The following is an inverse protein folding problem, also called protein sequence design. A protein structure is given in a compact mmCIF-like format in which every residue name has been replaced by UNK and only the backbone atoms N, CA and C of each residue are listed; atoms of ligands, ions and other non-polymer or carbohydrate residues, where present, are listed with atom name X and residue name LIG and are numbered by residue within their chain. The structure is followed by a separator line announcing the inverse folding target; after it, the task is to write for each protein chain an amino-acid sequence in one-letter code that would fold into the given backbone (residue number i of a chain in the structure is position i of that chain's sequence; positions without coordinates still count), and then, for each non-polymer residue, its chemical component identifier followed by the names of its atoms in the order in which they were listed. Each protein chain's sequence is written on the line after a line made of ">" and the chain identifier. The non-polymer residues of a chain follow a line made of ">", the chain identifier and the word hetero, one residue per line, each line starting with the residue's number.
data_IF_508653367939
#
_entry.id   IF_508653367939
#
_cell.length_a   1.000
_cell.length_b   1.000
_cell.length_c   1.000
_cell.angle_alpha   90.00
_cell.angle_beta   90.00
_cell.angle_gamma   90.00
#
_symmetry.space_group_name_H-M   'P 1'
#
loop_
_entity.id
_entity.type
_entity.pdbx_description
1 polymer ?
#
# COMPACT_ATOMS: atom_id res chain seq x y z
N UNK A 1 11.33 -13.76 -23.31
CA UNK A 1 12.01 -12.39 -23.86
C UNK A 1 12.39 -11.68 -22.79
N UNK A 2 13.47 -10.34 -22.46
CA UNK A 2 13.67 -9.51 -21.86
C UNK A 2 13.24 -8.56 -21.79
N UNK A 3 12.33 -7.75 -23.02
CA UNK A 3 11.72 -7.10 -23.71
C UNK A 3 10.03 -7.43 -23.34
N UNK A 4 9.83 -8.73 -23.30
CA UNK A 4 8.31 -9.27 -22.85
C UNK A 4 8.40 -8.74 -21.13
N UNK A 5 9.21 -9.00 -20.40
CA UNK A 5 8.99 -9.09 -18.66
C UNK A 5 8.67 -7.42 -18.73
N UNK A 6 9.76 -6.54 -19.42
CA UNK A 6 9.60 -5.27 -19.56
C UNK A 6 7.82 -5.00 -19.27
N UNK A 7 7.73 -4.94 -20.70
CA UNK A 7 6.11 -4.68 -21.19
C UNK A 7 5.34 -5.52 -19.62
N UNK A 8 5.33 -6.60 -19.32
CA UNK A 8 4.36 -7.54 -18.42
C UNK A 8 4.62 -6.26 -17.19
N UNK A 9 5.98 -6.14 -16.29
CA UNK A 9 6.18 -5.45 -15.31
C UNK A 9 5.44 -3.98 -15.86
N UNK A 10 5.98 -3.04 -16.44
CA UNK A 10 5.09 -1.77 -17.22
C UNK A 10 3.50 -2.15 -17.24
N UNK A 11 3.10 -3.15 -17.67
CA UNK A 11 1.28 -3.40 -17.73
C UNK A 11 0.85 -3.34 -16.21
N UNK A 12 1.90 -4.27 -15.34
CA UNK A 12 0.95 -4.59 -13.96
C UNK A 12 1.43 -2.71 -13.08
N UNK A 13 2.26 -2.50 -13.24
CA UNK A 13 2.42 -0.83 -12.32
C UNK A 13 1.93 0.08 -12.89
N UNK A 14 0.79 -0.01 -14.11
CA UNK A 14 0.12 0.79 -14.74
C UNK A 14 -1.17 0.71 -14.28
N UNK A 15 -1.84 -0.80 -13.95
CA UNK A 15 -2.82 -1.43 -13.20
C UNK A 15 -2.59 -0.84 -11.60
N UNK A 16 -1.73 -1.05 -10.82
CA UNK A 16 -1.81 -1.11 -9.39
C UNK A 16 -1.70 0.68 -9.52
N UNK A 17 -1.36 1.83 -10.18
CA UNK A 17 -1.10 3.06 -10.33
C UNK A 17 -2.62 3.68 -10.54
N UNK A 18 -3.01 2.76 -11.46
CA UNK A 18 -4.72 3.62 -11.27
C UNK A 18 -5.74 3.06 -9.86
N UNK A 19 -5.22 1.48 -9.69
CA UNK A 19 -6.08 1.33 -8.37
C UNK A 19 -5.89 2.39 -7.12
N UNK A 20 -4.12 2.95 -6.95
CA UNK A 20 -3.97 3.63 -6.01
C UNK A 20 -4.13 5.05 -5.82
N UNK A 21 -4.69 5.59 -7.28
CA UNK A 21 -5.59 6.68 -7.65
C UNK A 21 -6.86 7.05 -7.50
N UNK A 22 -7.64 5.81 -7.23
CA UNK A 22 -8.72 5.74 -6.41
C UNK A 22 -8.80 6.05 -4.59
N UNK A 23 -7.71 6.09 -4.15
CA UNK A 23 -7.57 5.90 -2.53
C UNK A 23 -8.08 7.31 -2.05
N UNK A 24 -7.43 8.42 -2.83
CA UNK A 24 -7.89 9.90 -2.20
C UNK A 24 -9.68 10.20 -2.36
N UNK A 25 -10.16 9.44 -2.94
CA UNK A 25 -11.77 9.50 -3.33
C UNK A 25 -12.45 8.90 -2.29
N UNK A 26 -11.57 8.16 -1.86
CA UNK A 26 -12.53 7.05 -0.70
C UNK A 26 -13.57 8.01 0.26
N UNK A 27 -14.20 7.42 0.99
CA UNK A 27 -15.31 8.43 2.10
C UNK A 27 -14.78 10.03 2.26
N UNK A 28 -15.59 9.72 0.96
CA UNK A 28 -15.85 11.09 0.06
C UNK A 28 -14.59 11.98 0.43
N UNK A 29 -13.72 11.71 0.01
CA UNK A 29 -12.01 12.15 0.45
C UNK A 29 -11.56 12.80 1.77
N UNK A 30 -12.42 12.20 2.41
CA UNK A 30 -11.87 12.00 4.07
C UNK A 30 -10.49 11.41 4.09
N UNK A 31 -9.77 11.86 4.30
CA UNK A 31 -7.85 11.53 4.72
C UNK A 31 -7.82 11.19 6.33
N UNK A 32 -7.24 9.81 6.65
CA UNK A 32 -7.00 9.66 8.15
C UNK A 32 -5.26 9.82 7.34
N UNK A 33 -5.06 10.58 8.92
CA UNK A 33 -3.29 10.84 9.32
C UNK A 33 -3.39 12.11 8.92
N UNK A 34 -1.96 12.42 8.59
CA UNK A 34 -1.82 13.89 8.44
C UNK A 34 -0.22 14.05 7.34
N UNK A 35 -0.09 14.94 6.78
CA UNK A 35 1.24 15.42 5.79
C UNK A 35 2.01 15.42 7.20
N UNK A 36 3.48 15.07 6.77
CA UNK A 36 4.48 15.14 8.04
C UNK A 36 4.52 14.08 8.73
N UNK A 37 3.49 13.31 9.21
CA UNK A 37 2.83 12.35 10.12
C UNK A 37 3.94 10.96 9.91
N UNK A 38 4.81 10.48 10.73
CA UNK A 38 5.43 9.46 10.91
C UNK A 38 4.13 8.35 11.07
N UNK A 39 4.37 7.08 10.16
CA UNK A 39 3.59 5.76 10.81
C UNK A 39 4.21 5.43 11.75
N UNK A 40 4.02 5.58 12.75
CA UNK A 40 4.11 5.22 14.27
C UNK A 40 3.39 4.25 14.34
N UNK A 41 3.02 3.27 15.54
CA UNK A 41 2.36 2.33 16.12
C UNK A 41 0.45 3.29 16.90
N UNK A 42 1.04 4.28 17.23
CA UNK A 42 -0.08 5.12 17.72
C UNK A 42 -0.95 5.74 16.28
N UNK A 43 -0.40 6.23 15.22
CA UNK A 43 -0.82 6.81 14.40
C UNK A 43 -1.70 5.42 13.99
N UNK A 44 -0.93 4.83 13.45
CA UNK A 44 -1.63 3.26 13.13
C UNK A 44 -3.14 2.79 13.21
N UNK A 45 -3.07 2.25 14.81
CA UNK A 45 -3.81 2.22 15.97
C UNK A 45 -5.11 3.11 15.53
N UNK A 46 -4.52 4.54 15.55
CA UNK A 46 -5.79 5.67 15.56
C UNK A 46 -6.50 5.12 14.12
N UNK A 47 -5.67 5.06 13.11
CA UNK A 47 -6.73 5.39 12.09
C UNK A 47 -7.72 3.56 11.81
N UNK A 48 -7.12 2.91 12.14
CA UNK A 48 -7.46 1.28 12.53
C UNK A 48 -9.02 1.93 13.75
N UNK A 49 -8.77 2.36 14.25
CA UNK A 49 -9.63 2.71 15.39
C UNK A 49 -10.77 3.52 14.79
N UNK A 50 -10.28 3.88 13.67
CA UNK A 50 -11.29 5.36 13.24
C UNK A 50 -12.27 4.64 12.03
N UNK A 51 -11.15 3.82 11.06
CA UNK A 51 -12.74 3.01 10.13
C UNK A 51 -13.23 1.79 11.01
N UNK A 52 -12.56 1.08 12.51
CA UNK A 52 -13.66 -0.16 13.04
C UNK A 52 -14.99 1.32 12.90
N UNK A 53 -14.87 2.09 13.68
CA UNK A 53 -15.95 3.05 14.21
C UNK A 53 -16.60 3.49 12.86
N UNK A 54 -16.17 4.14 11.75
CA UNK A 54 -17.08 4.37 10.51
C UNK A 54 -17.52 2.78 10.17
N UNK A 55 -17.35 1.67 10.86
CA UNK A 55 -18.52 0.29 10.49
C UNK A 55 -18.19 0.10 8.83
N UNK A 56 -16.20 0.53 8.07
CA UNK A 56 -15.64 0.04 6.99
C UNK A 56 -16.08 -1.43 6.12
N UNK A 57 -15.95 -2.20 7.82
CA UNK A 57 -16.10 -4.00 7.24
C UNK A 57 -15.73 -4.62 8.08
N UNK A 58 -15.67 -5.66 7.91
CA UNK A 58 -14.68 -6.97 9.23
C UNK A 58 -13.41 -7.42 8.49
N UNK A 59 -13.22 -7.39 7.19
CA UNK A 59 -12.03 -8.11 6.65
C UNK A 59 -10.79 -6.58 6.16
N UNK A 60 -10.57 -6.07 7.39
CA UNK A 60 -10.19 -4.42 6.55
C UNK A 60 -8.45 -5.16 6.42
N UNK A 61 -8.31 -4.06 5.36
CA UNK A 61 -6.47 -4.20 5.08
C UNK A 61 -5.87 -3.01 5.04
N UNK A 62 -4.52 -2.44 5.54
CA UNK A 62 -3.58 -1.45 5.41
C UNK A 62 -2.82 -1.64 4.18
N UNK A 63 -2.62 -0.84 3.29
CA UNK A 63 -1.79 -0.60 2.51
C UNK A 63 -1.14 0.43 2.27
N UNK A 64 0.67 0.88 2.47
CA UNK A 64 1.22 1.73 2.45
C UNK A 64 2.41 2.00 1.99
N UNK A 65 3.41 2.91 1.51
CA UNK A 65 4.49 2.85 0.95
C UNK A 65 5.47 2.15 2.12
N UNK A 66 6.40 1.22 1.52
CA UNK A 66 7.47 0.50 2.18
C UNK A 66 8.40 1.56 3.35
N UNK A 67 8.74 2.80 2.59
CA UNK A 67 9.52 3.31 3.87
C UNK A 67 8.46 4.10 4.80
N UNK A 68 7.27 4.29 4.84
CA UNK A 68 6.28 4.44 6.15
C UNK A 68 6.07 3.10 6.97
N UNK A 69 5.93 1.87 6.71
CA UNK A 69 5.69 0.51 7.07
C UNK A 69 7.17 0.26 7.59
N UNK A 70 8.21 0.52 7.47
CA UNK A 70 9.76 0.71 7.48
C UNK A 70 10.02 1.30 8.90
N UNK A 71 9.02 2.97 8.50
CA UNK A 71 8.82 3.78 10.19
C UNK A 71 8.28 3.01 11.08
N UNK A 72 7.43 2.34 11.14
CA UNK A 72 6.38 1.49 11.97
C UNK A 72 7.23 0.41 12.02
N UNK A 73 8.18 -0.41 11.75
CA UNK A 73 8.48 -1.70 12.19
C UNK A 73 10.17 -1.56 12.88
N UNK A 74 10.65 -0.16 12.67
CA UNK A 74 11.89 0.84 13.43
C UNK A 74 11.38 0.95 14.64
N UNK A 75 9.93 1.53 15.12
CA UNK A 75 9.23 1.94 16.45
C UNK A 75 9.21 0.82 17.28
N UNK A 76 8.36 -0.58 16.57
CA UNK A 76 8.32 -1.61 17.31
C UNK A 76 9.47 -2.28 17.88
N UNK A 77 10.70 -2.55 17.19
CA UNK A 77 11.91 -2.95 17.46
C UNK A 77 12.29 -1.91 18.80
N UNK A 78 12.48 -0.40 18.41
CA UNK A 78 13.09 -0.13 19.62
C UNK A 78 12.07 -0.06 20.87
N UNK A 79 10.52 0.24 20.76
CA UNK A 79 9.99 0.21 22.10
C UNK A 79 10.06 -1.85 22.52
N UNK A 80 10.70 -2.69 21.62
CA UNK A 80 10.38 -4.20 22.39
C UNK A 80 11.93 -3.83 23.06
N UNK A 81 13.41 -3.07 22.26
CA UNK A 81 14.41 -3.10 23.46
C UNK A 81 14.09 -2.05 24.40
N UNK A 82 13.33 -1.28 24.66
CA UNK A 82 13.27 -0.62 25.63
C UNK A 82 12.51 -1.76 26.94
N UNK A 83 11.48 -2.02 26.42
CA UNK A 83 10.81 -2.62 27.32
C UNK A 83 11.92 -3.59 28.20
N UNK A 84 12.58 -4.52 26.96
CA UNK A 84 13.13 -5.59 27.83
C UNK A 84 14.39 -4.74 28.89
N UNK A 85 14.80 -3.82 28.56
CA UNK A 85 15.59 -2.99 29.41
C UNK A 85 14.96 -2.43 30.86
N UNK A 86 13.77 -2.30 30.66
CA UNK A 86 13.05 -2.16 31.62
C UNK A 86 12.32 -3.25 32.32
N UNK A 87 13.05 -4.29 32.02
CA UNK A 87 12.34 -5.47 32.71
C UNK A 87 10.94 -6.06 32.61
N UNK A 88 10.51 -5.55 31.68
CA UNK A 88 9.06 -5.78 31.24
C UNK A 88 9.55 -7.56 30.21
N UNK A 89 8.54 -8.48 30.77
CA UNK A 89 8.51 -9.95 30.33
C UNK A 89 9.15 -9.81 28.77
N UNK A 90 10.13 -10.57 28.67
CA UNK A 90 9.94 -10.73 27.18
C UNK A 90 9.50 -11.22 26.11
N UNK A 91 8.50 -11.95 26.57
CA UNK A 91 7.16 -12.69 25.61
C UNK A 91 6.39 -11.76 24.90
N UNK A 92 5.92 -10.49 25.54
CA UNK A 92 5.39 -9.46 24.75
C UNK A 92 6.46 -8.95 23.21
N UNK A 93 7.33 -8.60 23.72
CA UNK A 93 8.28 -7.97 22.88
C UNK A 93 8.52 -9.08 21.90
N UNK A 94 8.81 -10.52 22.16
CA UNK A 94 9.09 -11.65 21.03
C UNK A 94 8.09 -11.26 20.07
N UNK A 95 6.68 -11.91 20.29
CA UNK A 95 5.61 -11.87 19.66
C UNK A 95 5.42 -10.51 19.12
N UNK A 96 5.36 -9.32 19.38
CA UNK A 96 5.44 -8.46 18.24
C UNK A 96 6.62 -8.34 17.51
N UNK A 97 8.22 -8.41 17.74
CA UNK A 97 8.93 -9.13 16.47
C UNK A 97 8.17 -9.65 15.92
N UNK A 98 8.04 -10.84 15.95
CA UNK A 98 7.72 -12.25 15.25
C UNK A 98 6.54 -11.79 14.00
N UNK A 99 5.48 -11.20 14.72
CA UNK A 99 4.62 -10.57 13.89
C UNK A 99 5.16 -9.50 12.68
N UNK A 100 6.17 -9.33 13.26
CA UNK A 100 6.46 -8.21 12.40
C UNK A 100 7.47 -9.09 11.25
N UNK A 101 7.81 -9.82 11.64
CA UNK A 101 9.00 -10.35 10.42
C UNK A 101 8.50 -11.25 10.05
N UNK A 102 7.35 -12.09 10.25
CA UNK A 102 6.47 -13.27 9.44
C UNK A 102 5.80 -12.69 8.25
N UNK A 103 6.21 -11.89 7.64
CA UNK A 103 5.41 -11.12 6.30
C UNK A 103 4.01 -10.48 6.32
N UNK A 104 3.02 -11.24 7.39
CA UNK A 104 2.12 -10.45 7.67
C UNK A 104 1.94 -9.65 8.87
N UNK A 105 1.55 -8.15 8.80
CA UNK A 105 1.94 -7.85 10.10
C UNK A 105 0.87 -6.72 10.81
N UNK A 106 0.09 -8.39 11.28
CA UNK A 106 -1.18 -7.83 12.01
C UNK A 106 -1.32 -6.44 13.05
N UNK A 107 -1.89 -5.68 13.00
CA UNK A 107 -1.96 -4.49 13.84
C UNK A 107 -3.47 -4.95 14.26
N UNK A 108 -3.97 -4.65 15.42
CA UNK A 108 -5.29 -4.97 16.14
C UNK A 108 -6.39 -6.21 15.06
N UNK A 109 -5.47 -7.39 14.36
CA UNK A 109 -5.94 -8.09 13.50
C UNK A 109 -6.22 -7.83 11.92
N UNK A 110 -5.38 -6.49 11.39
CA UNK A 110 -5.13 -5.81 10.32
C UNK A 110 -4.27 -6.15 9.47
N UNK A 111 -3.90 -7.02 8.11
CA UNK A 111 -2.97 -7.05 7.69
C UNK A 111 -2.18 -5.90 7.31
N UNK A 112 -1.39 -5.29 7.05
CA UNK A 112 -0.40 -4.57 6.23
C UNK A 112 0.45 -5.28 5.49
N UNK A 113 0.25 -4.61 4.08
CA UNK A 113 0.68 -4.62 3.29
C UNK A 113 1.79 -3.37 2.36
N UNK A 114 3.00 -3.60 2.17
CA UNK A 114 3.72 -2.80 1.39
C UNK A 114 3.63 -2.64 -0.25
N UNK A 115 3.45 -1.59 -1.25
CA UNK A 115 3.44 -1.13 -2.10
C UNK A 115 4.42 -0.04 -2.60
N UNK A 116 5.35 0.09 -3.55
CA UNK A 116 6.45 0.92 -4.01
C UNK A 116 5.84 1.75 -4.62
N UNK A 117 4.59 1.46 -5.48
CA UNK A 117 3.77 2.27 -6.61
C UNK A 117 3.11 3.48 -5.94
N UNK A 118 3.47 3.63 -5.02
CA UNK A 118 2.78 4.92 -3.74
C UNK A 118 3.72 5.99 -4.27
N UNK A 119 3.52 6.94 -5.14
CA UNK A 119 3.73 8.58 -5.25
C UNK A 119 4.16 9.63 -4.15
N UNK A 120 5.00 10.25 -4.00
CA UNK A 120 4.79 11.43 -3.29
C UNK A 120 3.59 12.31 -3.68
N UNK A 121 3.05 12.66 -2.92
CA UNK A 121 1.94 13.72 -2.96
C UNK A 121 2.67 15.20 -3.27
N UNK A 122 2.16 15.83 -4.64
CA UNK A 122 2.76 17.04 -5.18
C UNK A 122 3.15 18.18 -4.23
N UNK A 123 4.43 18.79 -3.41
CA UNK A 123 4.61 19.68 -2.68
C UNK A 123 4.85 19.40 -1.12
N UNK A 124 4.85 17.77 -1.04
CA UNK A 124 5.33 17.33 0.24
C UNK A 124 5.21 15.57 0.19
N UNK A 125 6.55 15.08 1.37
CA UNK A 125 7.25 14.21 1.61
C UNK A 125 6.23 12.56 2.13
N UNK A 126 4.86 13.03 2.13
CA UNK A 126 3.82 11.95 1.81
C UNK A 126 3.11 11.19 0.94
N UNK A 127 2.93 10.34 1.37
CA UNK A 127 2.18 9.22 0.22
C UNK A 127 0.57 9.02 0.65
N UNK A 128 -0.11 8.64 -0.28
CA UNK A 128 -1.48 8.25 0.29
C UNK A 128 -1.09 6.83 0.22
N UNK A 129 -1.57 5.98 1.33
CA UNK A 129 -1.95 4.89 1.05
C UNK A 129 -3.46 4.49 1.36
N UNK A 130 -3.93 3.62 1.68
CA UNK A 130 -5.40 3.11 2.22
C UNK A 130 -5.76 2.10 3.16
N UNK A 131 -6.82 2.72 3.89
CA UNK A 131 -7.43 1.42 5.05
C UNK A 131 -8.86 1.13 4.50
N UNK A 132 -9.46 0.02 3.76
CA UNK A 132 -10.13 -1.03 2.86
C UNK A 132 -10.85 -1.95 3.91
N UNK A 133 -11.90 -2.12 3.31
CA UNK A 133 -12.70 -3.59 2.70
C UNK A 133 -12.55 -4.21 1.72
N UNK A 134 -12.47 -4.97 1.49
CA UNK A 134 -12.32 -5.97 0.12
C UNK A 134 -14.06 -5.52 -0.63
N UNK A 135 -14.75 -4.69 -0.74
CA UNK A 135 -15.92 -4.89 -0.91
C UNK A 135 -15.69 -2.86 -1.17
N UNK A 136 -14.87 -2.74 -0.92
CA UNK A 136 -14.43 -1.01 -1.16
C UNK A 136 -14.03 -0.14 -2.74
N UNK A 137 -13.60 -1.42 -3.35
CA UNK A 137 -13.00 -1.81 -5.05
C UNK A 137 -13.40 -2.42 -5.65
N UNK A 138 -13.51 -2.25 -6.84
CA UNK A 138 -13.48 -3.49 -7.82
C UNK A 138 -12.52 -2.89 -9.10
N UNK A 139 -12.00 -4.01 -9.50
CA UNK A 139 -11.36 -3.88 -10.53
C UNK A 139 -11.89 -5.40 -11.67
N UNK A 140 -12.89 -4.58 -12.63
CA UNK A 140 -12.85 -5.30 -13.91
C UNK A 140 -11.87 -5.66 -15.21
N UNK A 141 -12.08 -6.85 -15.49
CA UNK A 141 -11.35 -6.99 -17.34
C UNK A 141 -12.06 -7.80 -17.93
N UNK A 142 -12.34 -6.37 -19.00
CA UNK A 142 -12.63 -6.77 -20.44
C UNK A 142 -11.77 -8.05 -21.47
N UNK A 143 -11.11 -8.03 -21.27
CA UNK A 143 -9.82 -7.93 -22.11
C UNK A 143 -8.46 -8.06 -21.29
N UNK A 144 -8.21 -9.53 -21.32
CA UNK A 144 -6.89 -9.65 -20.22
C UNK A 144 -6.11 -9.10 -21.55
N UNK A 145 -4.14 -9.39 -20.11
CA UNK A 145 -3.37 -8.78 -20.91
C UNK A 145 -2.72 -9.51 -22.21
N UNK A 146 -2.73 -9.15 -23.26
CA UNK A 146 -2.44 -9.76 -24.15
C UNK A 146 -1.10 -8.99 -25.07
N UNK A 147 -0.25 -10.04 -25.70
CA UNK A 147 0.99 -9.15 -26.37
C UNK A 147 0.59 -9.39 -28.18
N UNK A 148 0.79 -8.82 -29.01
CA UNK A 148 0.55 -8.55 -29.93
C UNK A 148 2.24 -8.17 -31.31
N UNK A 149 2.41 -9.25 -31.83
CA UNK A 149 4.16 -8.75 -32.46
C UNK A 149 3.70 -8.40 -34.35
N UNK A 150 4.61 -6.93 -34.42
CA UNK A 150 4.23 -6.58 -36.04
C UNK A 150 5.71 -6.49 -36.18
N UNK A 151 5.71 -7.13 -37.65
CA UNK A 151 6.77 -6.51 -38.75
C UNK A 151 6.84 -5.23 -39.22
N UNK A 152 7.29 -4.65 -39.05
CA UNK A 152 8.27 -3.36 -39.91
C UNK A 152 8.79 -3.92 -40.61
N UNK A 153 8.84 -3.79 -42.32
CA UNK A 153 9.68 -4.16 -43.44
C UNK A 153 10.31 -2.52 -43.71
N UNK A 154 9.76 -1.52 -43.11
CA UNK A 154 10.37 -0.34 -43.73
C UNK A 154 11.35 -0.06 -42.98
N UNK A 155 11.23 -0.16 -41.40
CA UNK A 155 11.84 0.00 -40.33
C UNK A 155 12.62 -1.05 -40.20
N UNK A 156 12.55 -2.29 -40.73
CA UNK A 156 13.49 -3.54 -40.53
C UNK A 156 13.58 -3.91 -39.05
N UNK A 157 12.40 -3.38 -38.47
CA UNK A 157 12.18 -3.77 -37.18
C UNK A 157 11.11 -4.51 -36.56
N UNK A 158 11.09 -5.04 -35.29
CA UNK A 158 10.00 -5.60 -35.04
C UNK A 158 9.04 -5.36 -33.58
N UNK A 159 8.53 -4.89 -33.44
CA UNK A 159 7.04 -4.35 -33.05
C UNK A 159 6.40 -5.08 -31.91
N UNK A 160 6.02 -4.80 -30.55
CA UNK A 160 5.88 -5.57 -29.87
C UNK A 160 5.03 -4.33 -29.03
N UNK A 161 3.57 -4.78 -29.30
CA UNK A 161 2.68 -3.65 -28.11
C UNK A 161 1.75 -5.19 -27.18
N UNK A 162 1.79 -4.05 -26.44
CA UNK A 162 1.04 -4.78 -25.50
C UNK A 162 -0.64 -4.27 -24.58
N UNK A 163 -1.24 -4.77 -24.65
CA UNK A 163 -2.72 -4.41 -24.70
C UNK A 163 -3.35 -4.67 -23.68
N UNK A 164 -4.22 -4.20 -22.79
CA UNK A 164 -5.40 -4.92 -22.19
C UNK A 164 -6.49 -3.84 -21.95
N UNK A 165 -7.44 -4.46 -21.29
CA UNK A 165 -8.87 -3.96 -21.57
C UNK A 165 -9.48 -3.97 -20.01
N UNK A 166 -9.34 -2.83 -18.88
CA UNK A 166 -9.80 -3.03 -17.68
C UNK A 166 -10.22 -1.67 -17.63
N UNK A 167 -11.13 -1.93 -15.71
CA UNK A 167 -11.47 -0.98 -15.41
C UNK A 167 -11.24 -0.86 -13.76
N UNK A 168 -10.50 -0.24 -13.57
CA UNK A 168 -10.85 0.01 -11.57
C UNK A 168 -12.14 1.19 -11.03
N UNK A 169 -12.57 0.60 -10.20
CA UNK A 169 -13.87 1.76 -9.76
C UNK A 169 -13.99 1.42 -7.96
N UNK A 170 -14.23 2.48 -7.79
CA UNK A 170 -15.06 2.44 -6.56
C UNK A 170 -16.42 1.84 -6.41
N UNK A 171 -16.56 0.54 -5.35
CA UNK A 171 -17.87 0.07 -5.50
C UNK A 171 -18.66 0.61 -4.27
N UNK A 172 -17.96 1.08 -3.11
CA UNK A 172 -18.64 1.25 -1.94
C UNK A 172 -17.59 2.39 -1.31
N UNK A 173 -18.00 3.42 -1.51
CA UNK A 173 -16.99 4.79 -0.44
C UNK A 173 -16.98 4.77 0.75
N UNK A 174 -18.10 4.10 1.54
CA UNK A 174 -18.01 4.20 2.79
C UNK A 174 -17.15 3.05 3.79
N UNK A 175 -17.12 2.27 2.88
CA UNK A 175 -16.10 0.87 3.14
C UNK A 175 -13.96 1.34 2.95
N UNK A 176 -13.76 2.27 2.64
CA UNK A 176 -12.26 2.17 3.16
C UNK A 176 -12.17 4.23 3.16
N UNK A 177 -10.46 4.39 3.42
CA UNK A 177 -10.42 5.25 3.33
C UNK A 177 -8.77 6.02 3.11
N UNK A 178 -8.02 6.91 2.72
CA UNK A 178 -7.22 7.04 2.14
C UNK A 178 -6.46 7.37 3.57
N UNK A 179 -5.56 6.76 3.58
CA UNK A 179 -4.23 7.29 5.18
C UNK A 179 -3.07 8.02 4.31
N UNK A 180 -2.70 8.92 5.13
CA UNK A 180 -1.52 10.02 4.75
C UNK A 180 -0.19 9.67 5.52
N UNK A 181 0.65 9.55 5.27
CA UNK A 181 1.65 9.30 6.08
C UNK A 181 3.10 10.08 5.42
N UNK A 182 4.32 10.46 5.77
CA UNK A 182 5.41 10.74 5.57
C UNK A 182 5.85 8.98 4.95
N UNK A 183 6.50 9.22 3.72
CA UNK A 183 7.07 8.03 2.96
C UNK A 183 8.35 8.78 2.13
N UNK A 184 9.32 9.87 3.31
CA UNK A 184 10.62 10.29 2.39
C UNK A 184 11.83 9.51 2.71
N UNK A 185 12.71 9.68 1.89
CA UNK A 185 13.76 8.24 2.52
C UNK A 185 14.04 8.61 3.82
N UNK A 186 14.57 7.32 4.35
CA UNK A 186 15.12 6.85 5.49
C UNK A 186 16.87 6.76 5.38
N UNK A 187 17.04 7.39 6.58
CA UNK A 187 18.10 7.43 7.02
C UNK A 187 18.90 6.05 7.07
N UNK A 188 19.83 6.11 5.85
CA UNK A 188 21.11 5.06 6.18
C UNK A 188 22.18 4.60 6.63
N UNK A 189 22.27 5.52 7.53
CA UNK A 189 23.61 5.85 8.62
C UNK A 189 23.21 5.16 9.83
#
# INVERSE_FOLDING_TARGET
>A
SMIGRQLGDGMARKKDTDVIALWPNLNGGTVFGADGAAMNTANTHGCISRAKANKFGNQLYLIHHPNAVATLSKQAATTADTAAAAGLSSGWSVDLLQNFYSGLRPINNVPIFEDGNIDKVSGVDSGYGVIADKTAMAALTSVDTRTEKQRDASLRATELVMTADYGVFELDDSRGAAIQFEIGDLATS
#
